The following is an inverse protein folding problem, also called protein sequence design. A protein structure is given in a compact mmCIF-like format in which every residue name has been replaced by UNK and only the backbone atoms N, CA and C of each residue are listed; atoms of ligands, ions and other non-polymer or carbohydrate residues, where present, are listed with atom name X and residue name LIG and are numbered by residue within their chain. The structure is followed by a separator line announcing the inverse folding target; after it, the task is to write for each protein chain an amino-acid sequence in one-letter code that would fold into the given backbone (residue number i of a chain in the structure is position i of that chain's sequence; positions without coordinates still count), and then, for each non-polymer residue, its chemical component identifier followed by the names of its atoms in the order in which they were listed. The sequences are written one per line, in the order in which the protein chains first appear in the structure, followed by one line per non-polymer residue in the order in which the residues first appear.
data_IF_049380708143
#
_entry.id   IF_049380708143
#
_cell.length_a   1.000
_cell.length_b   1.000
_cell.length_c   1.000
_cell.angle_alpha   90.00
_cell.angle_beta   90.00
_cell.angle_gamma   90.00
#
_symmetry.space_group_name_H-M   'P 1'
#
loop_
_entity.id
_entity.type
_entity.pdbx_description
1 polymer ?
#
# COMPACT_ATOMS: atom_id res chain seq x y z
N UNK A 1 10.25 -1.08 -14.36
CA UNK A 1 8.59 -1.52 -13.91
C UNK A 1 7.84 -1.59 -14.66
N UNK A 2 7.38 -2.49 -15.23
CA UNK A 2 6.19 -2.57 -16.57
C UNK A 2 4.62 -2.06 -16.18
N UNK A 3 4.52 -0.45 -16.91
CA UNK A 3 3.41 -0.26 -16.91
C UNK A 3 1.97 -0.85 -16.33
N UNK A 4 2.04 -2.08 -17.28
CA UNK A 4 0.83 -2.91 -17.11
C UNK A 4 0.78 -3.93 -15.69
N UNK A 5 2.05 -4.37 -15.64
CA UNK A 5 2.39 -4.68 -13.98
C UNK A 5 2.23 -3.49 -12.48
N UNK A 6 2.53 -2.28 -12.59
CA UNK A 6 1.99 -1.28 -12.11
C UNK A 6 0.52 -0.97 -11.65
N UNK A 7 0.11 -1.14 -12.49
CA UNK A 7 -1.39 -1.11 -12.26
C UNK A 7 -2.24 -2.28 -12.15
N UNK A 8 -1.47 -3.47 -12.28
CA UNK A 8 -2.01 -4.81 -11.49
C UNK A 8 -1.74 -4.93 -10.09
N UNK A 9 -0.50 -4.43 -9.65
CA UNK A 9 0.12 -4.34 -8.44
C UNK A 9 -1.23 -3.10 -7.75
N UNK A 10 -0.82 -2.17 -8.05
CA UNK A 10 -2.32 -1.10 -7.41
C UNK A 10 -3.76 -1.83 -7.57
N UNK A 11 -4.14 -2.59 -8.27
CA UNK A 11 -5.16 -3.00 -7.99
C UNK A 11 -5.55 -4.37 -6.93
N UNK A 12 -4.49 -4.71 -6.78
CA UNK A 12 -4.25 -5.97 -5.59
C UNK A 12 -3.98 -5.16 -4.12
N UNK A 13 -2.88 -3.81 -4.50
CA UNK A 13 -2.95 -3.41 -2.93
C UNK A 13 -4.28 -1.91 -2.30
N UNK A 14 -5.59 -1.60 -3.23
CA UNK A 14 -6.54 -1.60 -3.12
C UNK A 14 -7.44 -3.12 -2.70
N UNK A 15 -7.45 -4.00 -3.18
CA UNK A 15 -8.45 -4.54 -2.54
C UNK A 15 -7.88 -4.69 -1.22
N UNK A 16 -6.34 -5.57 -0.85
CA UNK A 16 -5.71 -5.56 0.26
C UNK A 16 -6.22 -4.74 1.33
N UNK A 17 -6.25 -3.04 0.90
CA UNK A 17 -6.98 -2.08 2.09
C UNK A 17 -7.89 -2.36 2.44
N UNK A 18 -9.31 -2.56 1.21
CA UNK A 18 -10.66 -2.80 1.35
C UNK A 18 -11.14 -3.87 2.46
N UNK A 19 -10.06 -5.48 1.88
CA UNK A 19 -10.18 -6.25 2.89
C UNK A 19 -9.68 -6.05 4.54
N UNK A 20 -8.75 -5.52 4.69
CA UNK A 20 -8.20 -5.37 5.86
C UNK A 20 -8.97 -4.15 6.76
N UNK A 21 -9.86 -3.44 6.10
CA UNK A 21 -10.80 -2.10 6.77
C UNK A 21 -11.90 -3.01 7.12
N UNK A 22 -12.55 -3.93 6.05
CA UNK A 22 -13.80 -4.93 6.84
C UNK A 22 -13.47 -5.72 7.85
N UNK A 23 -12.05 -6.54 7.55
CA UNK A 23 -11.70 -7.39 9.04
C UNK A 23 -11.36 -6.52 10.86
N UNK A 24 -10.89 -5.21 9.99
CA UNK A 24 -11.16 -4.37 11.39
C UNK A 24 -12.11 -3.80 12.31
N UNK A 25 -13.72 -3.68 11.20
CA UNK A 25 -14.41 -3.35 11.93
C UNK A 25 -15.07 -4.73 12.51
N UNK A 26 -15.16 -5.56 12.02
CA UNK A 26 -14.89 -7.02 12.72
C UNK A 26 -14.54 -7.44 13.81
N UNK A 27 -13.41 -7.57 14.10
CA UNK A 27 -12.76 -7.67 15.28
C UNK A 27 -12.11 -6.42 16.15
N UNK A 28 -12.42 -6.18 17.31
CA UNK A 28 -12.61 -5.34 18.08
C UNK A 28 -11.45 -5.46 18.63
N UNK A 29 -10.15 -6.09 19.12
CA UNK A 29 -9.06 -6.21 19.65
C UNK A 29 -8.16 -4.64 18.96
N UNK A 30 -7.73 -4.04 20.30
CA UNK A 30 -6.65 -3.10 20.00
C UNK A 30 -5.56 -3.72 18.96
N UNK A 31 -5.10 -4.30 19.42
CA UNK A 31 -3.78 -5.21 18.77
C UNK A 31 -4.29 -5.21 16.94
N UNK A 32 -5.39 -5.93 16.73
CA UNK A 32 -5.58 -6.15 15.47
C UNK A 32 -6.05 -4.84 14.80
N UNK A 33 -6.66 -4.00 15.47
CA UNK A 33 -6.85 -2.75 14.97
C UNK A 33 -5.37 -1.46 14.67
N UNK A 34 -4.89 -1.67 15.23
CA UNK A 34 -3.37 -1.19 15.16
C UNK A 34 -2.57 -1.55 14.36
N UNK A 35 -2.82 -3.06 14.19
CA UNK A 35 -1.99 -3.76 12.87
C UNK A 35 -2.19 -3.42 11.44
N UNK A 36 -3.94 -3.57 12.00
CA UNK A 36 -5.08 -2.77 10.55
C UNK A 36 -4.46 -1.48 10.00
N UNK A 37 -4.24 -1.03 10.74
CA UNK A 37 -3.77 1.06 10.48
C UNK A 37 -2.46 0.76 10.54
N UNK A 38 -1.56 0.28 10.64
CA UNK A 38 0.02 0.30 10.18
C UNK A 38 0.13 -0.04 9.07
N UNK A 39 -0.52 -1.37 8.45
CA UNK A 39 -0.45 -1.77 7.18
C UNK A 39 -1.41 -1.06 6.20
N UNK A 40 -2.30 -0.01 6.49
CA UNK A 40 -3.01 0.98 5.91
C UNK A 40 -1.82 1.86 5.21
N UNK A 41 -1.21 2.58 6.29
CA UNK A 41 -0.34 3.53 6.19
C UNK A 41 0.75 2.92 5.17
N UNK A 42 1.21 1.57 5.48
CA UNK A 42 2.09 0.99 4.29
C UNK A 42 1.89 1.09 3.40
N UNK A 43 0.62 0.55 3.12
CA UNK A 43 -0.22 0.48 1.31
C UNK A 43 0.02 1.60 0.83
N UNK A 44 -0.50 2.93 1.21
CA UNK A 44 -0.91 4.65 0.96
C UNK A 44 0.51 4.51 0.92
N UNK A 45 2.01 4.77 1.67
CA UNK A 45 2.69 4.75 1.23
C UNK A 45 3.76 4.50 -0.18
N UNK A 46 3.58 2.82 -0.49
CA UNK A 46 3.29 2.09 -1.72
C UNK A 46 2.92 2.27 -3.06
N UNK A 47 1.64 3.14 -2.68
CA UNK A 47 0.54 3.37 -3.79
C UNK A 47 1.39 5.31 -4.09
N UNK A 48 1.65 5.85 -3.21
CA UNK A 48 2.29 7.55 -3.14
C UNK A 48 3.75 7.16 -4.03
N UNK A 49 4.58 6.32 -3.31
CA UNK A 49 5.39 5.67 -4.47
C UNK A 49 5.50 5.38 -5.58
N UNK A 50 4.63 4.54 -6.23
CA UNK A 50 4.24 4.29 -7.75
C UNK A 50 3.55 5.50 -8.31
N UNK A 51 2.51 6.25 -7.56
CA UNK A 51 2.27 7.24 -8.61
C UNK A 51 3.20 8.37 -8.86
N UNK A 52 4.48 8.64 -7.80
CA UNK A 52 5.05 9.51 -8.10
C UNK A 52 6.20 9.04 -9.21
N UNK A 53 6.63 7.59 -8.93
CA UNK A 53 7.42 7.13 -10.07
C UNK A 53 6.73 6.82 -11.49
N UNK A 54 5.47 6.71 -11.77
CA UNK A 54 4.65 6.64 -12.87
C UNK A 54 4.33 8.24 -13.77
N UNK A 55 4.82 9.17 -12.75
CA UNK A 55 4.65 10.81 -13.17
C UNK A 55 6.00 11.32 -13.27
N UNK A 56 6.78 10.97 -12.67
CA UNK A 56 8.47 11.84 -12.95
C UNK A 56 8.81 11.06 -14.18
N UNK A 57 8.70 9.73 -14.53
CA UNK A 57 9.23 9.08 -15.39
C UNK A 57 11.11 8.57 -15.06
N UNK A 58 11.40 8.13 -13.67
CA UNK A 58 12.68 8.46 -13.19
C UNK A 58 12.13 7.19 -12.14
N UNK A 59 12.00 5.91 -12.79
CA UNK A 59 12.48 4.47 -12.17
C UNK A 59 13.87 4.84 -11.48
N UNK A 60 14.35 5.45 -10.14
CA UNK A 60 15.53 4.92 -9.47
C UNK A 60 15.01 5.73 -8.09
N UNK A 61 15.96 4.98 -6.88
CA UNK A 61 16.30 5.81 -5.78
C UNK A 61 14.95 6.18 -4.74
N UNK A 62 14.51 5.15 -3.76
CA UNK A 62 15.21 5.23 -2.41
C UNK A 62 15.18 4.38 -0.86
N UNK A 63 16.00 3.09 -0.84
CA UNK A 63 16.65 3.45 -0.19
C UNK A 63 15.59 3.30 1.32
N UNK A 64 15.27 2.17 1.78
CA UNK A 64 15.05 2.30 3.47
C UNK A 64 16.43 1.49 3.77
N UNK A 65 16.81 2.18 4.68
CA UNK A 65 17.84 2.32 5.49
C UNK A 65 16.85 2.27 7.17
N UNK A 66 16.34 1.63 7.75
CA UNK A 66 17.12 1.45 9.04
C UNK A 66 17.01 0.11 9.42
#
# INVERSE_FOLDING_TARGET
MNRVEAQKNLKLLEQDKARLLSLNHLNSTWAFKNQCEMRVKQINEFINNIVLGLKDGRTDRTSCGE
#
